data_IF_639736280662
#
_entry.id   IF_639736280662
#
_cell.length_a   1.000
_cell.length_b   1.000
_cell.length_c   1.000
_cell.angle_alpha   90.00
_cell.angle_beta   90.00
_cell.angle_gamma   90.00
#
_symmetry.space_group_name_H-M   'P 1'
#
loop_
_entity.id
_entity.type
_entity.pdbx_description
1 polymer ?
#
# COMPACT_ATOMS: atom_id res chain seq x y z
N UNK A 1 0.53 -22.81 -31.93
CA UNK A 1 1.26 -22.80 -30.38
C UNK A 1 0.34 -20.84 -30.03
N UNK A 2 -0.24 -21.33 -28.53
CA UNK A 2 -0.71 -20.28 -28.07
C UNK A 2 0.13 -19.23 -27.30
N UNK A 3 0.58 -18.12 -27.50
CA UNK A 3 1.29 -17.49 -26.67
C UNK A 3 0.33 -17.20 -25.32
N UNK A 4 1.20 -16.96 -24.07
CA UNK A 4 0.22 -16.77 -23.00
C UNK A 4 -0.14 -15.48 -22.97
N UNK A 5 -1.34 -15.06 -22.78
CA UNK A 5 -1.79 -13.76 -22.21
C UNK A 5 -1.02 -13.29 -20.89
N UNK A 6 0.43 -13.08 -21.01
CA UNK A 6 0.69 -11.92 -20.54
C UNK A 6 0.61 -10.72 -20.73
N UNK A 7 -0.36 -9.54 -20.74
CA UNK A 7 -0.67 -8.21 -21.17
C UNK A 7 0.67 -7.80 -21.48
N UNK A 8 0.59 -7.05 -22.92
CA UNK A 8 1.97 -6.37 -23.00
C UNK A 8 1.61 -4.81 -22.02
N UNK A 9 2.68 -5.33 -21.12
CA UNK A 9 2.22 -3.91 -20.53
C UNK A 9 2.99 -2.51 -21.23
N UNK A 10 2.10 -1.97 -21.56
CA UNK A 10 2.94 -0.69 -22.32
C UNK A 10 4.07 -0.70 -21.55
N UNK A 11 5.10 -0.55 -21.35
CA UNK A 11 6.11 -0.19 -21.02
C UNK A 11 6.54 0.58 -20.39
N UNK A 12 6.18 1.45 -20.95
CA UNK A 12 6.39 3.41 -21.01
C UNK A 12 6.12 3.91 -19.73
N UNK A 13 5.41 3.27 -18.84
CA UNK A 13 5.64 4.51 -17.35
C UNK A 13 4.74 3.19 -16.03
N UNK A 14 5.69 1.99 -16.03
CA UNK A 14 6.03 1.51 -15.05
C UNK A 14 6.55 2.23 -13.44
N UNK A 15 5.70 2.42 -12.47
CA UNK A 15 6.14 3.32 -11.14
C UNK A 15 6.16 1.81 -10.17
N UNK A 16 7.31 1.68 -9.77
CA UNK A 16 7.50 0.89 -8.99
C UNK A 16 7.17 1.80 -7.02
N UNK A 17 6.25 1.05 -6.67
CA UNK A 17 5.57 1.29 -5.40
C UNK A 17 6.30 0.77 -4.06
N UNK A 18 7.29 -0.56 -4.19
CA UNK A 18 7.71 -0.98 -2.76
C UNK A 18 8.52 -0.50 -2.40
N UNK A 19 9.00 -0.77 -0.82
CA UNK A 19 9.16 0.16 0.14
C UNK A 19 8.62 0.58 1.28
N UNK A 20 8.81 1.23 2.14
CA UNK A 20 7.99 1.60 3.39
C UNK A 20 6.81 2.27 3.05
N UNK A 21 6.06 1.52 3.83
CA UNK A 21 4.28 1.78 3.57
C UNK A 21 3.85 2.40 5.09
N UNK A 22 2.79 3.04 4.94
CA UNK A 22 2.53 2.84 6.74
C UNK A 22 1.22 2.25 6.69
N UNK A 23 1.17 1.52 7.80
CA UNK A 23 -0.33 0.30 7.87
C UNK A 23 -0.65 0.90 8.84
N UNK A 24 -1.60 -0.26 9.19
CA UNK A 24 -2.92 -0.35 10.77
C UNK A 24 -3.75 -1.49 11.01
N UNK A 25 -3.74 -2.40 11.82
CA UNK A 25 -4.98 -3.13 11.69
C UNK A 25 -6.35 -2.06 12.13
N UNK A 26 -8.10 -2.76 12.00
CA UNK A 26 -9.19 -2.59 12.37
C UNK A 26 -9.06 -2.00 13.75
N UNK A 27 -8.56 -2.35 14.90
CA UNK A 27 -8.30 -2.48 15.76
C UNK A 27 -7.77 -1.61 16.66
N UNK A 28 -6.43 -1.10 15.56
CA UNK A 28 -6.17 0.56 15.65
C UNK A 28 -7.12 1.88 15.25
N UNK A 29 -8.02 0.97 14.39
CA UNK A 29 -8.41 2.26 13.79
C UNK A 29 -9.91 2.74 14.41
N UNK A 30 -10.24 4.38 14.49
CA UNK A 30 -11.14 4.65 14.94
C UNK A 30 -11.96 4.81 13.74
N UNK A 31 -12.97 3.97 14.09
CA UNK A 31 -14.12 3.62 12.95
C UNK A 31 -14.62 5.20 12.30
N UNK A 32 -15.15 6.01 12.68
CA UNK A 32 -15.42 7.44 12.80
C UNK A 32 -13.95 8.54 11.76
N UNK A 33 -12.51 7.46 11.53
CA UNK A 33 -11.73 8.26 10.60
C UNK A 33 -12.51 7.24 9.08
N UNK A 34 -13.43 6.51 8.74
CA UNK A 34 -13.85 5.59 7.59
C UNK A 34 -14.28 6.74 6.94
N UNK A 35 -15.34 7.50 6.93
CA UNK A 35 -15.45 8.50 5.75
C UNK A 35 -14.58 9.28 5.02
N UNK A 36 -13.04 9.72 5.34
CA UNK A 36 -12.72 10.55 5.19
C UNK A 36 -11.47 10.15 4.88
N UNK A 37 -11.02 9.16 4.11
CA UNK A 37 -9.13 8.65 3.53
C UNK A 37 -8.74 9.75 3.30
N UNK A 38 -9.12 11.02 2.51
CA UNK A 38 -8.08 12.63 2.08
C UNK A 38 -7.45 13.15 3.13
N UNK A 39 -8.42 13.18 4.58
CA UNK A 39 -8.00 13.82 5.69
C UNK A 39 -7.48 12.91 6.62
N UNK A 40 -7.62 11.43 6.58
CA UNK A 40 -7.05 10.44 7.90
C UNK A 40 -5.81 11.11 8.04
N UNK A 41 -5.38 11.39 9.29
CA UNK A 41 -4.13 11.35 10.41
C UNK A 41 -3.44 10.39 10.15
N UNK A 42 -2.69 10.19 9.57
CA UNK A 42 -1.69 8.66 9.34
C UNK A 42 -0.25 8.55 9.82
N UNK A 43 -0.48 10.03 10.51
CA UNK A 43 1.18 10.46 11.91
C UNK A 43 1.00 9.13 12.13
N UNK A 44 0.12 8.80 12.86
CA UNK A 44 0.76 7.63 14.46
C UNK A 44 0.53 6.18 13.68
N UNK A 45 0.64 6.34 12.02
CA UNK A 45 0.53 4.75 12.17
C UNK A 45 2.18 3.99 11.95
N UNK A 46 1.95 2.98 12.08
CA UNK A 46 3.27 1.88 12.02
C UNK A 46 3.72 2.31 10.39
N UNK A 47 4.81 1.71 10.44
CA UNK A 47 5.59 1.28 9.04
C UNK A 47 6.26 -0.16 8.51
N UNK A 48 5.74 -0.80 7.47
CA UNK A 48 6.35 -2.29 7.26
C UNK A 48 6.91 -1.40 5.47
N UNK A 49 7.94 -2.81 5.28
CA UNK A 49 8.78 -2.68 4.26
C UNK A 49 7.66 -4.00 3.17
N UNK A 50 7.55 -3.41 2.22
CA UNK A 50 6.29 -4.01 1.28
C UNK A 50 7.25 -3.94 -0.42
N UNK A 51 7.03 -5.42 -0.65
CA UNK A 51 5.97 -6.40 -0.29
C UNK A 51 6.80 -7.22 0.74
N UNK A 52 5.94 -8.09 1.42
CA UNK A 52 6.64 -8.98 2.69
C UNK A 52 5.12 -9.39 3.28
N UNK A 53 5.42 -10.78 3.74
CA UNK A 53 4.57 -11.27 4.54
C UNK A 53 4.28 -10.95 5.47
N UNK A 54 2.97 -10.19 5.87
CA UNK A 54 2.99 -9.32 6.75
C UNK A 54 3.31 -9.79 8.18
N UNK A 55 2.82 -11.26 8.69
CA UNK A 55 3.15 -11.86 9.78
C UNK A 55 4.62 -11.83 9.99
N UNK A 56 5.81 -11.99 9.36
CA UNK A 56 7.06 -11.61 8.80
C UNK A 56 7.02 -10.22 8.93
N UNK A 57 6.24 -9.07 9.01
CA UNK A 57 6.58 -8.23 8.79
C UNK A 57 6.24 -6.70 10.08
N UNK A 58 5.81 -7.73 11.42
CA UNK A 58 5.47 -7.33 12.68
C UNK A 58 4.27 -6.97 12.74
N UNK A 59 3.18 -8.33 12.67
CA UNK A 59 2.13 -8.43 12.55
C UNK A 59 1.76 -10.37 12.77
N UNK A 60 2.86 -10.72 13.97
CA UNK A 60 2.86 -12.34 14.23
C UNK A 60 1.30 -12.70 14.42
N UNK A 61 0.72 -13.42 14.16
CA UNK A 61 -0.51 -14.28 14.48
C UNK A 61 -1.67 -13.59 14.26
N UNK A 62 -1.45 -12.07 13.49
CA UNK A 62 -2.76 -11.24 12.95
C UNK A 62 -3.44 -11.85 12.51
N UNK A 63 -4.31 -12.52 12.42
CA UNK A 63 -5.64 -13.02 11.17
C UNK A 63 -6.60 -12.21 11.09
N UNK A 64 -6.23 -11.50 10.03
CA UNK A 64 -7.66 -9.82 9.65
C UNK A 64 -7.49 -9.41 8.59
N UNK A 65 -7.63 -8.19 8.45
CA UNK A 65 -7.38 -7.19 7.76
C UNK A 65 -6.56 -5.78 8.07
N UNK A 66 -5.53 -5.86 7.08
CA UNK A 66 -4.70 -4.78 7.17
C UNK A 66 -4.55 -3.28 6.06
N UNK A 67 -4.79 -2.34 6.57
CA UNK A 67 -4.86 -0.78 5.94
C UNK A 67 -3.22 -0.79 5.31
N UNK A 68 -3.19 -0.32 4.27
CA UNK A 68 -2.05 0.26 3.81
C UNK A 68 -2.40 1.69 3.48
N UNK A 69 -1.45 2.49 3.43
CA UNK A 69 -1.18 4.28 2.79
C UNK A 69 0.41 4.44 2.92
N UNK A 70 0.04 5.09 1.27
CA UNK A 70 1.24 5.70 0.59
C UNK A 70 0.87 6.69 -0.20
N UNK A 71 1.74 7.90 0.29
CA UNK A 71 1.63 9.24 -1.09
C UNK A 71 2.75 9.21 -1.63
N UNK A 72 2.56 9.03 -3.07
CA UNK A 72 3.50 9.13 -3.87
C UNK A 72 3.30 9.84 -5.15
N UNK A 73 4.02 10.86 -4.87
CA UNK A 73 3.84 11.60 -6.80
C UNK A 73 4.22 10.94 -8.06
N UNK A 74 3.44 11.21 -9.10
CA UNK A 74 3.71 11.05 -9.99
C UNK A 74 4.67 12.30 -10.85
N UNK A 75 5.60 11.66 -11.36
CA UNK A 75 6.31 13.23 -11.73
C UNK A 75 6.28 12.94 -13.42
N UNK A 76 4.72 13.00 -13.21
CA UNK A 76 4.60 13.54 -14.80
C UNK A 76 4.41 14.51 -15.12
N UNK A 77 5.59 15.08 -16.09
CA UNK A 77 5.91 16.42 -16.44
C UNK A 77 6.26 17.71 -15.24
N UNK A 78 7.37 17.90 -15.02
CA UNK A 78 7.76 19.09 -15.13
C UNK A 78 8.43 19.55 -16.15
N UNK A 79 7.59 20.24 -16.96
CA UNK A 79 8.07 20.42 -18.58
C UNK A 79 6.90 21.00 -19.08
#
# INVERSE_FOLDING_TARGET
>A
MRAPMFLYRDAERLVCLDGRWKFKTPDDLDESERPFYRHLDDSGWRKMRIPVNWHLGGLEDYHGKVWFRRRFRDTGDAG
#
